data_IF_764195183640
#
_entry.id   IF_764195183640
#
_cell.length_a   1.000
_cell.length_b   1.000
_cell.length_c   1.000
_cell.angle_alpha   90.00
_cell.angle_beta   90.00
_cell.angle_gamma   90.00
#
_symmetry.space_group_name_H-M   'P 1'
#
loop_
_entity.id
_entity.type
_entity.pdbx_description
1 polymer ?
#
# COMPACT_ATOMS: atom_id res chain seq x y z
N UNK A 1 -1.55 16.30 7.34
CA UNK A 1 -1.32 15.35 7.17
C UNK A 1 -2.94 14.99 6.32
N UNK A 2 -2.75 14.65 4.97
CA UNK A 2 -4.03 14.06 4.13
C UNK A 2 -4.71 12.28 4.71
N UNK A 3 -5.85 12.37 4.97
CA UNK A 3 -6.10 10.90 5.61
C UNK A 3 -5.53 10.05 4.12
N UNK A 4 -5.35 10.21 3.37
CA UNK A 4 -4.79 9.09 2.14
C UNK A 4 -3.27 9.02 2.19
N UNK A 5 -2.06 9.81 2.73
CA UNK A 5 -1.01 9.53 3.17
C UNK A 5 -1.06 8.95 4.60
N UNK A 6 -1.60 8.46 5.74
CA UNK A 6 -1.81 7.92 6.27
C UNK A 6 -1.85 6.73 6.29
N UNK A 7 -3.27 6.39 5.39
CA UNK A 7 -3.84 5.04 5.25
C UNK A 7 -2.58 4.23 4.37
N UNK A 8 -1.58 4.94 3.46
CA UNK A 8 -0.43 4.76 2.87
C UNK A 8 0.69 3.70 3.77
N UNK A 9 0.73 4.76 4.17
CA UNK A 9 2.28 4.61 5.39
C UNK A 9 1.46 3.50 6.40
N UNK A 10 0.13 2.89 6.77
CA UNK A 10 -0.66 2.34 7.46
C UNK A 10 -0.36 1.18 6.44
N UNK A 11 -0.87 0.66 5.20
CA UNK A 11 -0.71 -0.23 4.33
C UNK A 11 1.07 -0.67 3.87
N UNK A 12 1.77 0.31 4.04
CA UNK A 12 2.95 -0.04 3.91
C UNK A 12 3.81 -0.39 4.97
N UNK A 13 3.90 -0.45 6.02
CA UNK A 13 3.79 -0.91 7.12
C UNK A 13 3.48 -2.54 7.63
N UNK A 14 2.43 -2.42 7.49
CA UNK A 14 1.50 -3.67 7.32
C UNK A 14 2.08 -4.89 6.49
N UNK A 15 2.20 -4.02 5.18
CA UNK A 15 2.96 -5.20 4.27
C UNK A 15 4.20 -5.63 4.72
N UNK A 16 5.17 -5.00 5.22
CA UNK A 16 6.57 -5.11 5.67
C UNK A 16 6.44 -5.80 6.86
N UNK A 17 5.55 -5.99 7.70
CA UNK A 17 5.34 -6.62 8.64
C UNK A 17 5.05 -8.27 8.43
N UNK A 18 3.95 -8.57 7.89
CA UNK A 18 3.56 -9.79 6.93
C UNK A 18 5.22 -10.32 5.98
N UNK A 19 5.99 -9.33 5.36
CA UNK A 19 7.05 -10.13 4.44
C UNK A 19 7.86 -10.32 5.48
N UNK A 20 8.28 -9.64 6.34
CA UNK A 20 9.27 -9.98 7.66
C UNK A 20 8.54 -11.46 8.73
N UNK A 21 7.19 -11.50 9.06
CA UNK A 21 6.56 -12.82 8.97
C UNK A 21 6.82 -13.23 8.88
N UNK A 22 6.47 -13.31 7.71
CA UNK A 22 6.42 -14.86 6.40
C UNK A 22 8.04 -15.30 6.05
N UNK A 23 8.53 -14.00 6.03
CA UNK A 23 10.33 -14.80 5.95
C UNK A 23 10.59 -15.57 7.48
N UNK A 24 10.44 -15.23 8.09
CA UNK A 24 10.69 -15.44 9.65
C UNK A 24 10.21 -17.30 10.22
N UNK A 25 8.81 -17.07 9.73
CA UNK A 25 7.93 -18.29 9.51
C UNK A 25 8.13 -19.28 8.68
N UNK A 26 8.48 -18.75 7.65
CA UNK A 26 8.97 -19.62 6.20
C UNK A 26 7.68 -19.74 5.56
N UNK A 27 6.73 -19.11 5.93
CA UNK A 27 5.48 -18.88 5.33
C UNK A 27 5.40 -17.86 3.85
N UNK A 28 6.10 -18.50 2.78
CA UNK A 28 5.94 -17.82 1.53
C UNK A 28 4.13 -17.61 1.43
N UNK A 29 2.93 -17.71 1.69
CA UNK A 29 2.10 -17.32 1.49
C UNK A 29 1.74 -15.47 2.24
N UNK A 30 2.39 -15.87 2.98
CA UNK A 30 2.19 -14.74 3.99
C UNK A 30 3.05 -13.44 3.71
N UNK A 31 4.40 -14.19 2.74
CA UNK A 31 5.54 -13.68 2.30
C UNK A 31 4.89 -12.56 1.15
N UNK A 32 3.88 -13.31 0.17
CA UNK A 32 3.81 -12.93 -1.27
C UNK A 32 2.22 -11.64 -1.18
N UNK A 33 1.81 -12.52 0.08
CA UNK A 33 0.64 -11.26 0.63
C UNK A 33 1.36 -9.96 1.11
N UNK A 34 2.09 -9.68 1.65
CA UNK A 34 3.28 -8.66 2.37
C UNK A 34 3.57 -7.90 0.87
N UNK A 35 3.88 -8.61 0.18
CA UNK A 35 4.52 -7.90 -1.41
C UNK A 35 3.76 -7.08 -2.19
N UNK A 36 2.16 -8.17 -2.30
CA UNK A 36 1.33 -7.62 -2.86
C UNK A 36 0.27 -6.52 -2.01
N UNK A 37 0.00 -6.58 -0.92
CA UNK A 37 -0.75 -5.61 -0.24
C UNK A 37 0.56 -4.12 -0.18
N UNK A 38 1.57 -4.36 -0.42
CA UNK A 38 2.44 -3.04 -0.53
C UNK A 38 2.31 -2.62 -2.09
N UNK A 39 2.79 -3.71 -2.84
CA UNK A 39 2.91 -3.00 -4.25
C UNK A 39 0.79 -3.01 -4.71
N UNK A 40 0.27 -3.23 -4.55
CA UNK A 40 -1.06 -2.95 -5.03
C UNK A 40 -1.92 -2.09 -4.15
N UNK A 41 -1.17 -0.98 -2.81
CA UNK A 41 -1.63 -0.22 -1.95
C UNK A 41 -0.85 1.26 -2.72
N UNK A 42 -0.06 0.91 -3.01
CA UNK A 42 0.96 1.59 -4.14
C UNK A 42 0.13 2.13 -5.45
N UNK A 43 -0.46 1.10 -6.10
CA UNK A 43 -1.08 1.29 -6.89
C UNK A 43 -2.24 1.89 -7.00
N UNK A 44 -3.02 1.85 -5.46
CA UNK A 44 -3.96 2.50 -5.42
C UNK A 44 -4.13 3.73 -4.95
N UNK A 45 -2.84 4.26 -4.49
CA UNK A 45 -2.11 5.71 -4.44
C UNK A 45 -2.37 6.34 -5.35
N UNK A 46 -1.45 5.58 -6.40
CA UNK A 46 -1.35 6.81 -7.63
C UNK A 46 -2.20 6.93 -8.22
N UNK A 47 -3.26 5.51 -7.97
CA UNK A 47 -4.95 6.08 -9.16
C UNK A 47 -5.78 6.94 -8.25
N UNK A 48 -5.36 7.05 -7.04
CA UNK A 48 -6.15 8.19 -6.27
C UNK A 48 -5.36 9.55 -6.24
N UNK A 49 -4.32 9.44 -6.16
CA UNK A 49 -3.64 11.29 -6.79
C UNK A 49 -3.54 11.55 -8.01
N UNK A 50 -3.91 11.00 -9.22
CA UNK A 50 -4.05 10.88 -10.56
C UNK A 50 -5.86 11.29 -10.86
N UNK A 51 -6.68 10.63 -9.60
CA UNK A 51 -8.01 10.93 -9.64
C UNK A 51 -8.39 12.70 -9.06
N UNK A 52 -7.37 12.37 -7.83
CA UNK A 52 -7.89 14.00 -7.79
C UNK A 52 -7.32 15.10 -8.48
N UNK A 53 -5.52 15.40 -9.10
CA UNK A 53 -5.51 15.91 -9.81
C UNK A 53 -6.20 16.27 -10.84
N UNK A 54 -6.92 15.08 -11.75
CA UNK A 54 -7.82 15.46 -12.98
C UNK A 54 -9.43 16.48 -12.15
N UNK A 55 -9.58 15.96 -11.19
CA UNK A 55 -10.70 16.56 -10.82
C UNK A 55 -10.51 17.85 -9.80
N UNK A 56 -9.03 18.48 -9.80
CA UNK A 56 -8.60 19.30 -9.52
C UNK A 56 -8.65 20.59 -10.73
N UNK A 57 -8.03 19.72 -11.90
CA UNK A 57 -8.10 20.45 -13.20
C UNK A 57 -9.60 20.97 -13.88
N UNK A 58 -10.39 20.05 -13.44
CA UNK A 58 -11.77 20.17 -13.95
C UNK A 58 -13.09 21.34 -12.98
N UNK A 59 -12.43 21.85 -11.94
CA UNK A 59 -13.14 22.38 -10.81
C UNK A 59 -12.59 24.38 -11.31
#
# INVERSE_FOLDING_TARGET
MNKNQVKGRANEAKGKVKEVAGKVTGDKSTEYEGKAEKHGGKAEARYGDLKSDVKKETK
#
